data_IF_172879127907
#
_entry.id   IF_172879127907
#
_cell.length_a   1.000
_cell.length_b   1.000
_cell.length_c   1.000
_cell.angle_alpha   90.00
_cell.angle_beta   90.00
_cell.angle_gamma   90.00
#
_symmetry.space_group_name_H-M   'P 1'
#
loop_
_entity.id
_entity.type
_entity.pdbx_description
1 polymer ?
#
# COMPACT_ATOMS: atom_id res chain seq x y z
N UNK A 1 2.13 -12.77 -17.85
CA UNK A 1 3.83 -12.85 -18.71
C UNK A 1 4.78 -13.11 -17.13
N UNK A 2 5.74 -13.21 -17.80
CA UNK A 2 6.88 -13.19 -16.36
C UNK A 2 8.38 -13.46 -16.48
N UNK A 3 9.24 -12.63 -15.93
CA UNK A 3 10.47 -12.73 -16.06
C UNK A 3 11.28 -12.86 -14.89
N UNK A 4 12.76 -13.11 -14.66
CA UNK A 4 13.25 -13.35 -13.75
C UNK A 4 13.47 -11.71 -13.26
N UNK A 5 13.82 -10.84 -14.16
CA UNK A 5 14.28 -9.43 -13.81
C UNK A 5 13.16 -8.85 -13.30
N UNK A 6 11.78 -8.84 -13.46
CA UNK A 6 10.70 -7.60 -13.29
C UNK A 6 9.37 -8.26 -12.29
N UNK A 7 9.71 -10.18 -11.96
CA UNK A 7 8.70 -10.71 -12.07
C UNK A 7 7.69 -10.58 -13.03
N UNK A 8 6.17 -10.71 -12.34
CA UNK A 8 4.90 -11.00 -13.24
C UNK A 8 4.69 -9.39 -14.17
N UNK A 9 4.70 -9.53 -15.43
CA UNK A 9 4.20 -8.25 -16.43
C UNK A 9 3.08 -8.05 -16.41
N UNK A 10 2.41 -6.30 -15.94
CA UNK A 10 1.09 -6.54 -16.00
C UNK A 10 0.70 -5.11 -17.06
N UNK A 11 -0.40 -5.20 -17.01
CA UNK A 11 -0.38 -4.07 -18.42
C UNK A 11 -0.32 -2.12 -18.02
N UNK A 12 -0.20 -1.98 -16.54
CA UNK A 12 0.21 -0.56 -15.99
C UNK A 12 1.93 -1.14 -14.89
N UNK A 13 2.99 -0.50 -15.67
CA UNK A 13 4.28 -0.62 -15.61
C UNK A 13 4.60 -0.06 -14.19
N UNK A 14 3.63 -0.01 -13.05
CA UNK A 14 3.65 0.74 -11.61
C UNK A 14 3.31 -0.70 -10.65
N UNK A 15 2.74 -1.52 -11.70
CA UNK A 15 2.23 -2.88 -11.28
C UNK A 15 2.84 -4.14 -11.22
N UNK A 16 4.47 -3.84 -12.00
CA UNK A 16 5.40 -4.92 -12.40
C UNK A 16 5.85 -5.59 -11.02
N UNK A 17 6.63 -6.84 -10.86
CA UNK A 17 6.83 -7.75 -9.97
C UNK A 17 5.91 -8.54 -9.25
N UNK A 18 5.47 -8.43 -8.20
CA UNK A 18 4.51 -9.41 -7.88
C UNK A 18 3.01 -8.58 -8.11
N UNK A 19 3.13 -7.53 -8.19
CA UNK A 19 1.22 -6.88 -8.63
C UNK A 19 0.45 -6.60 -7.48
N UNK A 20 1.28 -7.28 -6.05
CA UNK A 20 0.37 -7.67 -4.92
C UNK A 20 0.24 -6.43 -4.16
N UNK A 21 -1.17 -5.79 -3.84
CA UNK A 21 -1.65 -5.19 -2.69
C UNK A 21 -2.45 -6.15 -2.47
N UNK A 22 -1.90 -5.89 -0.51
CA UNK A 22 -2.11 -6.81 0.64
C UNK A 22 -2.62 -5.11 1.11
N UNK A 23 -3.32 -5.38 1.56
CA UNK A 23 -4.05 -4.40 2.89
C UNK A 23 -5.26 -4.35 3.67
N UNK A 24 -5.05 -3.83 4.92
CA UNK A 24 -6.40 -3.82 5.62
C UNK A 24 -7.08 -2.22 5.80
N UNK A 25 -8.57 -2.56 6.42
CA UNK A 25 -9.48 -1.69 6.49
C UNK A 25 -9.05 -1.15 7.96
N UNK A 26 -8.38 -0.22 8.55
CA UNK A 26 -7.92 -0.31 10.06
C UNK A 26 -8.44 1.11 10.62
N UNK A 27 -9.12 1.24 11.87
CA UNK A 27 -9.45 2.48 12.30
C UNK A 27 -8.60 3.09 12.98
N UNK A 28 -7.95 4.20 13.05
CA UNK A 28 -6.95 4.90 13.92
C UNK A 28 -6.85 6.36 14.44
N UNK A 29 -8.35 6.52 14.94
CA UNK A 29 -8.85 7.79 15.19
C UNK A 29 -7.67 8.95 16.10
N UNK A 30 -6.82 8.70 16.42
CA UNK A 30 -5.79 9.40 17.03
C UNK A 30 -4.61 9.70 16.59
N UNK A 31 -3.81 8.65 15.78
CA UNK A 31 -3.21 8.53 14.64
C UNK A 31 -3.63 9.19 13.74
N UNK A 32 -4.62 9.23 13.18
CA UNK A 32 -5.36 9.75 11.93
C UNK A 32 -5.03 11.36 11.92
N UNK A 33 -5.07 12.05 13.21
CA UNK A 33 -4.70 13.31 13.37
C UNK A 33 -3.19 13.86 13.72
N UNK A 34 -2.51 12.97 13.62
CA UNK A 34 -0.97 13.07 14.08
C UNK A 34 -0.38 13.46 13.19
N UNK A 35 0.68 15.35 12.66
CA UNK A 35 1.09 15.01 11.17
C UNK A 35 2.54 14.17 10.87
N UNK A 36 3.01 13.11 11.61
CA UNK A 36 3.56 12.47 11.42
C UNK A 36 3.60 11.25 11.35
N UNK A 37 2.03 10.95 10.71
CA UNK A 37 1.14 9.65 9.95
C UNK A 37 1.91 9.08 9.25
N UNK A 38 2.37 10.43 7.90
CA UNK A 38 2.80 9.99 6.49
C UNK A 38 4.33 9.67 6.70
N UNK A 39 5.09 10.16 7.50
CA UNK A 39 6.51 9.84 7.70
C UNK A 39 6.32 8.54 8.07
N UNK A 40 5.93 8.11 9.12
CA UNK A 40 5.76 6.97 9.69
C UNK A 40 5.34 5.93 8.99
N UNK A 41 4.50 5.66 7.97
CA UNK A 41 4.17 5.01 6.71
C UNK A 41 5.24 4.80 5.84
N UNK A 42 5.44 6.26 5.37
CA UNK A 42 6.75 6.26 4.23
C UNK A 42 8.23 5.27 5.15
N UNK A 43 8.40 5.29 6.19
CA UNK A 43 9.68 4.32 6.45
C UNK A 43 8.90 3.22 7.31
N UNK A 44 7.93 2.71 7.29
CA UNK A 44 7.36 1.26 6.92
C UNK A 44 7.17 0.91 5.60
N UNK A 45 7.48 1.71 4.56
CA UNK A 45 7.04 0.99 3.37
C UNK A 45 5.65 0.57 3.30
N UNK A 46 4.68 1.69 3.83
CA UNK A 46 3.24 1.71 3.39
C UNK A 46 2.76 2.73 2.87
N UNK A 47 1.09 2.71 2.44
CA UNK A 47 0.70 3.76 2.06
C UNK A 47 -0.72 3.30 2.42
N UNK A 48 -1.11 5.38 2.64
CA UNK A 48 -2.71 4.84 3.09
C UNK A 48 -3.84 5.36 2.17
N UNK A 49 -4.82 4.94 2.01
CA UNK A 49 -5.84 5.60 1.03
C UNK A 49 -7.33 5.74 1.78
N UNK A 50 -8.26 6.41 1.29
CA UNK A 50 -9.83 6.61 2.02
C UNK A 50 -10.25 5.23 1.99
N UNK A 51 -11.50 5.36 2.61
CA UNK A 51 -12.36 3.62 3.00
C UNK A 51 -12.79 3.01 1.22
N UNK A 52 -13.20 4.58 0.41
CA UNK A 52 -13.89 3.46 -1.07
C UNK A 52 -12.68 3.25 -1.79
N UNK A 53 -11.34 3.34 -1.51
CA UNK A 53 -10.08 3.33 -2.66
C UNK A 53 -9.67 4.45 -2.80
N UNK A 54 -9.22 4.33 -3.58
CA UNK A 54 -8.06 5.57 -4.68
C UNK A 54 -8.78 6.95 -4.84
N UNK A 55 -7.88 7.68 -4.04
CA UNK A 55 -8.73 9.19 -4.18
C UNK A 55 -9.93 9.18 -2.97
N UNK A 56 -10.25 8.74 -2.12
CA UNK A 56 -11.55 8.87 -1.26
C UNK A 56 -11.02 9.63 -0.36
N UNK A 57 -11.71 9.80 0.69
CA UNK A 57 -11.81 10.76 1.70
C UNK A 57 -11.59 9.48 3.09
N UNK A 58 -11.02 9.29 4.05
CA UNK A 58 -11.57 8.29 5.14
C UNK A 58 -12.77 8.60 6.17
N UNK A 59 -13.33 7.30 6.08
CA UNK A 59 -14.33 7.58 7.02
C UNK A 59 -14.37 7.35 7.87
N UNK A 60 -14.43 8.62 9.51
CA UNK A 60 -14.21 7.99 10.27
C UNK A 60 -12.97 7.53 11.32
N UNK A 61 -12.34 8.28 10.62
CA UNK A 61 -10.45 7.74 10.65
C UNK A 61 -10.52 6.31 10.73
N UNK A 62 -11.02 5.78 9.40
CA UNK A 62 -10.67 4.15 9.04
C UNK A 62 -9.90 4.24 7.59
N UNK A 63 -8.65 3.80 7.69
CA UNK A 63 -7.77 4.04 6.12
C UNK A 63 -7.79 2.39 5.57
N UNK A 64 -7.40 2.61 3.89
CA UNK A 64 -6.71 0.97 3.90
C UNK A 64 -5.33 1.63 3.86
N UNK A 65 -5.09 0.70 4.86
CA UNK A 65 -3.50 0.58 4.87
C UNK A 65 -2.73 -0.76 4.07
N UNK A 66 -1.65 -0.10 2.88
CA UNK A 66 -1.50 -1.65 1.94
C UNK A 66 0.33 -1.42 2.09
N UNK A 67 0.75 -2.21 1.81
CA UNK A 67 2.19 -2.19 0.87
C UNK A 67 2.29 -1.39 -0.10
N UNK A 68 3.40 -0.31 -0.14
CA UNK A 68 3.76 0.13 -1.23
C UNK A 68 4.58 -0.05 -2.27
N UNK A 69 5.58 -1.00 -2.15
CA UNK A 69 6.25 -1.67 -2.81
C UNK A 69 5.49 -2.69 -3.51
N UNK A 70 6.26 -2.33 -4.97
CA UNK A 70 5.55 -4.14 -5.90
C UNK A 70 6.61 -5.11 -6.38
N UNK A 71 7.92 -4.41 -6.72
CA UNK A 71 9.15 -4.89 -7.22
C UNK A 71 10.29 -4.82 -6.08
N UNK A 72 10.74 -5.81 -5.66
CA UNK A 72 12.22 -6.24 -5.43
C UNK A 72 12.13 -7.27 -4.38
N UNK A 73 10.96 -7.30 -3.47
CA UNK A 73 10.21 -7.77 -2.30
C UNK A 73 9.68 -9.32 -3.24
N UNK A 74 9.76 -10.20 -2.45
CA UNK A 74 8.88 -11.36 -2.94
C UNK A 74 7.42 -11.26 -2.18
N UNK A 75 6.36 -11.69 -2.48
CA UNK A 75 4.62 -11.65 -2.29
C UNK A 75 4.98 -12.03 -0.50
N UNK A 76 5.37 -12.95 -0.01
CA UNK A 76 4.96 -12.78 1.11
C UNK A 76 5.72 -11.81 2.55
N UNK A 77 6.99 -11.17 1.73
CA UNK A 77 7.75 -10.40 2.20
C UNK A 77 7.46 -9.40 1.97
N UNK A 78 6.34 -8.92 1.32
CA UNK A 78 5.75 -7.37 1.15
C UNK A 78 4.32 -7.70 1.83
N UNK A 79 4.36 -8.36 2.28
CA UNK A 79 2.86 -8.34 3.67
C UNK A 79 3.59 -7.80 4.97
#
# INVERSE_FOLDING_TARGET
MWNEKLGYILTCPSNLGTGLRAGVHVKLPLMSRDPRMSKILDNLRLQKRGTGGVDTAAVGGTYDISNLDRLGLSEVRSC
#
